data_IF_500118103917
#
_entry.id   IF_500118103917
#
_cell.length_a   1.000
_cell.length_b   1.000
_cell.length_c   1.000
_cell.angle_alpha   90.00
_cell.angle_beta   90.00
_cell.angle_gamma   90.00
#
_symmetry.space_group_name_H-M   'P 1'
#
loop_
_entity.id
_entity.type
_entity.pdbx_description
1 polymer ?
#
# COMPACT_ATOMS: atom_id res chain seq x y z
N UNK A 1 -1.67 -17.76 1.61
CA UNK A 1 -2.29 -16.56 2.57
C UNK A 1 -2.90 -16.07 1.41
N UNK A 2 -4.21 -15.25 1.92
CA UNK A 2 -4.58 -14.76 1.28
C UNK A 2 -4.24 -12.76 0.83
N UNK A 3 -3.07 -13.41 1.35
CA UNK A 3 -2.67 -11.26 1.80
C UNK A 3 -1.71 -11.38 2.32
N UNK A 4 -0.33 -11.64 0.61
CA UNK A 4 1.16 -11.48 1.31
C UNK A 4 1.99 -10.53 1.01
N UNK A 5 2.97 -10.79 1.65
CA UNK A 5 3.68 -9.64 1.72
C UNK A 5 5.31 -9.89 1.06
N UNK A 6 5.77 -9.58 0.08
CA UNK A 6 6.90 -9.45 -0.56
C UNK A 6 7.56 -8.17 -0.47
N UNK A 7 9.12 -8.08 0.07
CA UNK A 7 10.01 -7.21 -0.11
C UNK A 7 10.98 -7.66 -1.28
N UNK A 8 11.06 -6.68 -2.25
CA UNK A 8 12.24 -6.84 -3.29
C UNK A 8 13.47 -6.67 -2.72
N UNK A 9 14.59 -7.44 -3.70
CA UNK A 9 16.28 -7.57 -3.50
C UNK A 9 16.42 -6.24 -3.34
N UNK A 10 15.90 -5.12 -4.07
CA UNK A 10 16.73 -3.74 -4.18
C UNK A 10 16.69 -3.12 -2.55
N UNK A 11 15.74 -3.50 -1.73
CA UNK A 11 15.05 -3.17 -0.41
C UNK A 11 14.75 -1.87 -0.49
N UNK A 12 14.14 -1.48 -1.57
CA UNK A 12 13.04 -0.07 -1.79
C UNK A 12 11.74 -0.27 -2.41
N UNK A 13 11.64 -1.28 -2.12
CA UNK A 13 9.89 -2.09 -2.99
C UNK A 13 9.73 -2.72 -1.75
N UNK A 14 8.30 -2.60 -1.44
CA UNK A 14 7.45 -4.21 -0.94
C UNK A 14 6.14 -3.98 -1.73
N UNK A 15 5.47 -4.97 -2.17
CA UNK A 15 4.54 -5.75 -2.81
C UNK A 15 3.91 -6.20 -1.79
N UNK A 16 2.18 -6.01 -1.50
CA UNK A 16 1.85 -6.66 -0.90
C UNK A 16 -0.19 -7.39 -1.72
N UNK A 17 0.33 -8.56 -2.35
CA UNK A 17 -0.97 -9.09 -3.11
C UNK A 17 -1.89 -10.14 -2.16
N UNK A 18 -3.20 -9.71 -2.83
CA UNK A 18 -4.53 -10.03 -1.85
C UNK A 18 -4.89 -11.35 -3.26
N UNK A 19 -5.44 -12.46 -2.58
CA UNK A 19 -5.99 -13.39 -3.36
C UNK A 19 -7.31 -14.34 -3.03
N UNK A 20 -8.33 -14.52 -3.34
CA UNK A 20 -9.62 -15.09 -2.90
C UNK A 20 -10.03 -14.41 -2.10
N UNK A 21 -10.89 -14.86 -1.15
CA UNK A 21 -11.40 -13.90 0.20
C UNK A 21 -10.61 -13.10 1.09
N UNK A 22 -10.48 -12.21 1.09
CA UNK A 22 -10.18 -11.05 1.29
C UNK A 22 -10.31 -10.35 2.62
N UNK A 23 -10.27 -9.92 4.07
CA UNK A 23 -10.81 -9.56 5.23
C UNK A 23 -10.19 -8.38 5.70
N UNK A 24 -10.36 -7.63 6.10
CA UNK A 24 -9.80 -6.16 7.01
C UNK A 24 -8.80 -7.19 7.87
N UNK A 25 -8.80 -8.19 8.74
CA UNK A 25 -8.11 -8.56 9.50
C UNK A 25 -6.91 -8.84 9.01
N UNK A 26 -6.75 -9.32 7.65
CA UNK A 26 -5.98 -9.89 7.29
C UNK A 26 -4.85 -8.94 6.33
N UNK A 27 -5.47 -7.68 6.21
CA UNK A 27 -4.91 -6.39 6.15
C UNK A 27 -4.04 -5.82 6.78
N UNK A 28 -4.78 -5.86 7.78
CA UNK A 28 -4.55 -5.18 9.13
C UNK A 28 -3.31 -6.51 9.86
N UNK A 29 -3.39 -7.27 9.92
CA UNK A 29 -2.15 -8.30 10.38
C UNK A 29 -0.66 -8.04 9.09
N UNK A 30 -1.38 -8.03 7.79
CA UNK A 30 0.19 -7.75 6.82
C UNK A 30 0.81 -6.44 7.92
N UNK A 31 0.08 -5.33 7.81
CA UNK A 31 0.39 -4.02 8.10
C UNK A 31 1.57 -3.47 9.21
N UNK A 32 0.41 -4.61 10.54
CA UNK A 32 1.43 -4.79 11.50
C UNK A 32 2.63 -5.68 11.61
N UNK A 33 2.78 -6.80 10.55
CA UNK A 33 3.54 -7.46 10.05
C UNK A 33 4.53 -5.90 9.69
N UNK A 34 4.64 -5.29 8.73
CA UNK A 34 5.28 -4.39 8.57
C UNK A 34 6.19 -3.40 9.74
N UNK A 35 5.13 -2.85 10.59
CA UNK A 35 6.13 -2.45 11.90
C UNK A 35 6.79 -3.16 12.46
N UNK A 36 7.10 -4.39 12.25
CA UNK A 36 7.56 -5.38 13.13
C UNK A 36 9.07 -5.37 12.25
N UNK A 37 9.20 -4.83 11.33
CA UNK A 37 10.49 -5.21 10.72
C UNK A 37 11.30 -3.28 10.28
N UNK A 38 11.22 -2.60 11.43
CA UNK A 38 11.66 -1.76 11.14
C UNK A 38 13.25 -1.24 9.81
N UNK A 39 13.82 -1.99 10.13
CA UNK A 39 14.85 -1.79 9.70
C UNK A 39 14.59 -1.41 7.62
N UNK A 40 13.87 -2.82 8.12
CA UNK A 40 13.16 -2.87 6.11
C UNK A 40 12.39 -1.31 5.81
N UNK A 41 11.77 -1.10 6.77
CA UNK A 41 10.50 0.27 6.44
C UNK A 41 11.51 1.42 6.22
N UNK A 42 13.05 1.65 6.65
CA UNK A 42 13.75 2.78 6.43
C UNK A 42 14.09 2.69 4.93
N UNK A 43 14.54 1.80 4.22
CA UNK A 43 14.72 1.65 3.06
C UNK A 43 13.92 1.86 1.96
N UNK A 44 12.60 2.27 2.24
CA UNK A 44 11.40 1.53 1.14
C UNK A 44 10.90 3.30 1.00
N UNK A 45 10.87 3.17 -0.47
CA UNK A 45 10.55 4.23 -1.75
C UNK A 45 9.35 4.26 -2.26
N UNK A 46 8.86 3.24 -2.17
CA UNK A 46 7.67 2.80 -2.81
C UNK A 46 6.84 1.12 -1.92
N UNK A 47 5.67 0.84 -2.32
CA UNK A 47 4.50 0.39 -2.41
C UNK A 47 3.68 -0.27 -3.42
N UNK A 48 3.68 -1.54 -3.61
CA UNK A 48 1.99 -1.57 -4.91
C UNK A 48 1.36 -2.68 -3.81
N UNK A 49 0.22 -3.07 -3.68
CA UNK A 49 -0.80 -3.30 -3.26
C UNK A 49 -1.72 -3.44 -4.21
N UNK A 50 -1.50 -5.16 -4.70
CA UNK A 50 -2.34 -6.01 -5.94
C UNK A 50 -3.72 -6.42 -5.19
N UNK A 51 -5.25 -6.43 -5.56
CA UNK A 51 -6.21 -6.98 -5.08
C UNK A 51 -6.56 -7.52 -6.40
N UNK A 52 -5.79 -7.79 -7.62
CA UNK A 52 -6.65 -8.01 -8.80
C UNK A 52 -7.08 -9.51 -9.20
N UNK A 53 -6.39 -10.83 -8.20
CA UNK A 53 -6.90 -11.61 -7.78
C UNK A 53 -7.95 -12.44 -6.29
N UNK A 54 -8.15 -11.27 -5.80
CA UNK A 54 -9.30 -11.40 -4.82
C UNK A 54 -10.78 -11.62 -5.64
N UNK A 55 -11.40 -12.62 -4.77
CA UNK A 55 -12.56 -12.82 -5.42
C UNK A 55 -13.66 -12.52 -4.96
N UNK A 56 -13.66 -12.26 -3.60
CA UNK A 56 -14.94 -11.46 -2.18
C UNK A 56 -14.01 -10.92 -1.58
N UNK A 57 -14.35 -9.25 -0.65
CA UNK A 57 -14.23 -8.72 -0.08
C UNK A 57 -15.08 -8.40 1.06
N UNK A 58 -14.48 -8.67 2.46
CA UNK A 58 -14.91 -8.52 3.00
C UNK A 58 -14.57 -7.18 4.34
N UNK A 59 -14.00 -6.17 3.86
CA UNK A 59 -13.53 -5.28 4.54
C UNK A 59 -14.71 -3.65 4.23
N UNK A 60 -15.11 -2.98 5.49
CA UNK A 60 -16.16 -2.35 6.46
C UNK A 60 -15.18 -0.63 5.99
N UNK A 61 -15.81 -0.08 6.50
CA UNK A 61 -15.65 1.47 6.37
C UNK A 61 -14.65 1.69 7.54
N UNK A 62 -14.86 1.13 8.99
CA UNK A 62 -14.18 0.99 10.20
C UNK A 62 -13.13 0.24 9.75
N UNK A 63 -12.73 -0.40 8.89
CA UNK A 63 -11.49 -1.26 8.88
C UNK A 63 -10.37 -0.32 7.86
N UNK A 64 -11.49 0.21 7.00
CA UNK A 64 -10.38 1.26 6.00
C UNK A 64 -9.95 2.38 6.90
N UNK A 65 -10.36 2.86 8.35
CA UNK A 65 -10.24 3.77 9.29
C UNK A 65 -8.66 3.13 9.74
N UNK A 66 -9.05 1.91 10.01
CA UNK A 66 -7.85 1.52 11.04
C UNK A 66 -6.71 1.10 10.07
N UNK A 67 -7.10 0.57 9.07
CA UNK A 67 -5.68 0.84 7.92
C UNK A 67 -4.54 2.10 8.21
N UNK A 68 -5.30 3.20 8.14
CA UNK A 68 -5.11 4.70 8.17
C UNK A 68 -4.16 4.66 9.18
N UNK A 69 -4.97 4.69 10.51
CA UNK A 69 -4.16 4.11 11.94
C UNK A 69 -2.74 3.95 11.98
N UNK A 70 -2.86 2.28 11.27
CA UNK A 70 -1.24 1.75 11.30
C UNK A 70 -0.81 2.27 10.23
N UNK A 71 -1.17 2.95 8.75
CA UNK A 71 -0.43 3.47 7.85
C UNK A 71 0.32 4.67 8.47
N UNK A 72 -0.10 4.98 9.29
CA UNK A 72 0.42 6.93 10.47
C UNK A 72 1.54 6.23 10.89
N UNK A 73 1.55 4.97 11.25
CA UNK A 73 2.59 4.51 12.30
C UNK A 73 3.87 4.08 11.60
N UNK A 74 3.28 3.48 10.66
CA UNK A 74 4.38 3.36 9.29
C UNK A 74 4.91 4.69 8.70
N UNK A 75 4.34 5.38 8.59
CA UNK A 75 5.07 6.33 7.89
C UNK A 75 6.07 7.22 9.60
N UNK A 76 5.42 6.96 10.24
CA UNK A 76 6.28 7.87 11.28
C UNK A 76 8.01 6.84 11.29
N UNK A 77 8.05 5.88 10.45
CA UNK A 77 9.08 5.39 10.58
C UNK A 77 10.17 5.45 9.53
N UNK A 78 9.38 5.86 8.10
CA UNK A 78 10.24 5.84 7.19
C UNK A 78 10.54 7.35 6.79
N UNK A 79 11.59 7.49 7.17
CA UNK A 79 12.39 8.86 6.57
C UNK A 79 11.87 9.52 5.63
N UNK A 80 11.36 9.18 4.52
CA UNK A 80 10.87 9.70 3.26
C UNK A 80 9.07 9.28 3.07
N UNK A 81 8.56 10.29 2.34
CA UNK A 81 6.98 9.96 1.81
C UNK A 81 7.43 9.10 1.30
N UNK A 82 6.57 8.42 0.79
CA UNK A 82 6.48 7.37 -0.18
C UNK A 82 5.69 6.86 -1.29
N UNK A 83 5.80 6.73 -2.37
CA UNK A 83 4.80 5.95 -3.08
C UNK A 83 3.84 4.80 -3.07
N UNK A 84 2.21 4.92 -3.06
CA UNK A 84 1.88 3.48 -2.53
C UNK A 84 1.08 3.90 -3.93
N UNK A 85 0.90 2.99 -4.74
CA UNK A 85 -0.11 2.32 -5.89
C UNK A 85 -1.25 1.07 -5.28
N UNK A 86 -2.27 1.58 -5.75
CA UNK A 86 -3.24 0.16 -5.48
C UNK A 86 -3.98 -0.31 -6.36
N UNK A 87 -4.02 -1.62 -6.68
CA UNK A 87 -4.51 -2.05 -8.19
C UNK A 87 -5.83 -2.98 -7.59
N UNK A 88 -6.52 -2.51 -8.26
CA UNK A 88 -8.24 -2.71 -7.82
C UNK A 88 -8.81 -2.59 -9.02
N UNK A 89 -9.01 -4.15 -10.11
CA UNK A 89 -9.99 -4.35 -11.04
C UNK A 89 -11.29 -3.92 -10.42
N UNK A 90 -11.88 -4.32 -9.53
CA UNK A 90 -13.12 -4.72 -9.61
C UNK A 90 -13.90 -3.34 -8.95
N UNK A 91 -15.13 -2.78 -9.01
CA UNK A 91 -15.55 -1.33 -8.74
C UNK A 91 -15.94 -1.69 -7.33
N UNK A 92 -16.18 -2.48 -6.38
CA UNK A 92 -16.08 -2.45 -5.00
C UNK A 92 -14.97 -2.73 -4.73
N UNK A 93 -14.03 -2.85 -4.73
CA UNK A 93 -12.37 -2.87 -4.05
C UNK A 93 -11.88 -1.48 -4.72
N UNK A 94 -12.31 -1.11 -5.64
CA UNK A 94 -11.61 0.15 -6.40
C UNK A 94 -12.09 1.26 -5.30
N UNK A 95 -13.56 1.05 -5.35
CA UNK A 95 -14.11 2.49 -4.24
C UNK A 95 -14.26 2.66 -3.28
N UNK A 96 -13.66 1.18 -2.05
CA UNK A 96 -12.53 0.87 -1.28
C UNK A 96 -11.54 1.58 -1.00
N UNK A 97 -10.68 1.47 -2.18
CA UNK A 97 -9.28 1.79 -1.93
C UNK A 97 -9.32 3.53 -2.05
N UNK A 98 -10.12 3.53 -3.02
CA UNK A 98 -10.31 5.07 -3.41
C UNK A 98 -10.29 6.04 -1.60
N UNK A 99 -11.68 5.51 -1.09
CA UNK A 99 -11.73 5.55 0.55
C UNK A 99 -10.55 5.81 0.97
N UNK A 100 -9.98 4.70 1.32
CA UNK A 100 -8.40 4.81 1.83
C UNK A 100 -7.37 5.61 1.38
N UNK A 101 -7.66 5.87 0.11
CA UNK A 101 -6.65 6.89 -0.45
C UNK A 101 -7.11 8.73 0.30
N UNK A 102 -8.34 8.51 0.47
CA UNK A 102 -8.64 10.12 0.97
C UNK A 102 -8.53 10.13 2.17
N UNK A 103 -8.59 8.83 3.18
CA UNK A 103 -8.32 8.87 4.62
C UNK A 103 -6.67 9.05 4.50
N UNK A 104 -5.82 8.42 3.74
CA UNK A 104 -4.37 8.15 3.93
C UNK A 104 -3.96 9.78 3.61
N UNK A 105 -4.33 10.91 3.49
CA UNK A 105 -3.42 11.67 2.93
C UNK A 105 -3.00 12.61 4.49
N UNK A 106 -3.46 11.76 5.61
CA UNK A 106 -2.58 12.32 6.44
C UNK A 106 -1.26 11.50 7.03
N UNK A 107 -0.86 10.68 5.91
CA UNK A 107 0.24 9.78 5.67
C UNK A 107 1.59 10.74 5.07
N UNK A 108 1.20 11.85 4.76
CA UNK A 108 2.17 12.49 3.75
C UNK A 108 2.80 11.44 2.50
N UNK A 109 2.06 9.79 2.23
CA UNK A 109 2.34 9.45 1.35
C UNK A 109 1.84 10.08 0.00
N UNK A 110 2.27 10.00 -1.35
CA UNK A 110 1.57 9.98 -2.42
C UNK A 110 1.33 8.71 -2.68
N UNK A 111 -0.15 8.40 -3.02
CA UNK A 111 -1.33 7.36 -3.27
C UNK A 111 -1.65 7.45 -4.84
N UNK A 112 -1.95 6.14 -5.32
CA UNK A 112 -3.11 6.45 -6.40
C UNK A 112 -3.48 4.99 -6.71
N UNK A 113 -4.76 4.95 -7.06
CA UNK A 113 -5.39 3.56 -7.17
C UNK A 113 -6.00 3.45 -8.38
N UNK A 114 -5.16 2.41 -9.37
CA UNK A 114 -5.44 2.12 -10.60
C UNK A 114 -6.25 0.96 -10.69
N UNK A 115 -7.15 1.09 -11.89
CA UNK A 115 -7.46 -0.28 -12.48
C UNK A 115 -6.71 -1.78 -12.79
N UNK A 116 -4.99 -1.60 -13.34
CA UNK A 116 -4.81 -2.57 -13.89
C UNK A 116 -3.21 -2.20 -13.64
N UNK A 117 -2.62 -3.55 -13.14
CA UNK A 117 -1.14 -3.64 -12.57
C UNK A 117 -0.06 -2.80 -13.70
N UNK A 118 -0.50 -2.42 -14.26
CA UNK A 118 0.45 -1.93 -16.04
C UNK A 118 0.59 -0.63 -15.20
N UNK A 119 -0.52 -0.14 -15.75
CA UNK A 119 -0.83 1.68 -14.98
C UNK A 119 0.22 1.95 -13.64
N UNK A 120 -0.52 0.95 -12.46
CA UNK A 120 0.12 1.36 -11.05
C UNK A 120 2.21 0.84 -11.08
N UNK A 121 3.02 -0.03 -11.97
CA UNK A 121 3.85 0.17 -12.35
C UNK A 121 4.43 1.10 -13.27
N UNK A 122 4.04 1.83 -14.20
CA UNK A 122 4.51 2.87 -14.53
C UNK A 122 4.49 4.09 -14.16
N UNK A 123 3.41 4.09 -13.23
CA UNK A 123 3.67 5.21 -12.42
C UNK A 123 4.29 5.17 -11.29
N UNK A 124 4.43 4.65 -10.87
CA UNK A 124 5.67 3.86 -9.62
C UNK A 124 7.13 3.81 -10.71
N UNK A 125 6.95 3.78 -11.64
CA UNK A 125 8.87 3.32 -12.33
C UNK A 125 9.56 5.08 -11.36
N UNK A 126 9.26 6.10 -11.63
CA UNK A 126 10.41 7.04 -11.19
C UNK A 126 10.46 6.66 -9.85
N UNK A 127 9.94 6.40 -8.62
CA UNK A 127 10.28 6.07 -7.41
C UNK A 127 11.37 4.70 -7.51
N UNK A 128 11.17 3.76 -7.93
CA UNK A 128 11.45 2.73 -8.13
C UNK A 128 12.81 2.88 -8.84
N UNK A 129 13.12 3.80 -9.88
CA UNK A 129 14.59 4.46 -10.58
C UNK A 129 15.06 4.91 -9.62
N UNK A 130 14.69 5.63 -8.82
CA UNK A 130 15.18 6.81 -7.88
C UNK A 130 15.33 8.26 -8.80
N UNK A 131 14.73 8.10 -9.20
CA UNK A 131 14.69 9.28 -10.39
C UNK A 131 14.10 10.84 -10.06
N UNK A 132 13.08 10.34 -9.66
CA UNK A 132 12.27 11.80 -8.12
C UNK A 132 12.83 11.53 -7.19
N UNK A 133 13.06 12.94 -6.55
CA UNK A 133 13.75 13.01 -4.96
C UNK A 133 12.45 12.19 -4.03
N UNK A 134 12.97 11.86 -2.99
CA UNK A 134 11.68 11.44 -1.81
C UNK A 134 10.77 12.98 -1.88
N UNK A 135 9.55 12.96 -2.07
CA UNK A 135 8.41 13.77 -1.65
C UNK A 135 8.96 14.50 -0.41
N UNK A 136 8.51 15.83 -0.94
CA UNK A 136 8.82 16.90 0.96
C UNK A 136 7.74 16.49 1.70
N UNK A 137 7.80 16.11 2.99
CA UNK A 137 6.42 16.11 3.56
C UNK A 137 5.78 17.42 3.79
N UNK A 138 4.85 17.66 3.56
CA UNK A 138 4.59 18.80 3.49
C UNK A 138 3.55 18.96 5.23
#
# INVERSE_FOLDING_TARGET
>A
MPFSTEYLPDGRRVHLTGTGLLTGQEILDAKAGLLRSPDRLKGLACGLVDVTDVTELRITRDDVLEFVAVDVRIAALVPRAVAVAVVAPGDLAFGLARMWEAFAEVTGWTTHVFRSRAEAETWLRPWVEGRLPDAPRS
#
